data_IF_150240939643
#
_entry.id   IF_150240939643
#
_cell.length_a   1.000
_cell.length_b   1.000
_cell.length_c   1.000
_cell.angle_alpha   90.00
_cell.angle_beta   90.00
_cell.angle_gamma   90.00
#
_symmetry.space_group_name_H-M   'P 1'
#
loop_
_entity.id
_entity.type
_entity.pdbx_description
1 polymer ?
#
# COMPACT_ATOMS: atom_id res chain seq x y z
N UNK A 1 3.92 -12.09 50.43
CA UNK A 1 4.15 -13.66 50.93
C UNK A 1 4.54 -13.88 51.93
N UNK A 2 3.63 -15.07 52.54
CA UNK A 2 3.87 -15.59 53.82
C UNK A 2 4.63 -16.29 54.61
N UNK A 3 5.29 -15.90 55.33
CA UNK A 3 6.61 -16.71 55.86
C UNK A 3 6.46 -18.16 56.74
N UNK A 4 6.34 -19.21 56.50
CA UNK A 4 6.06 -20.02 57.21
C UNK A 4 7.16 -20.80 58.06
N UNK A 5 6.73 -20.88 58.75
CA UNK A 5 7.86 -22.04 59.91
C UNK A 5 7.59 -23.50 60.45
N UNK A 6 8.26 -24.92 60.66
CA UNK A 6 8.05 -25.47 61.65
C UNK A 6 7.94 -25.07 62.80
N UNK A 7 6.73 -25.17 63.31
CA UNK A 7 6.59 -25.41 64.57
C UNK A 7 6.24 -26.83 65.58
N UNK A 8 6.14 -27.76 64.87
CA UNK A 8 6.26 -29.05 65.20
C UNK A 8 6.10 -30.08 64.56
N UNK A 9 7.21 -31.19 64.86
CA UNK A 9 7.27 -32.34 63.86
C UNK A 9 7.08 -33.43 64.87
N UNK A 10 6.38 -34.70 64.47
CA UNK A 10 6.73 -35.60 65.18
C UNK A 10 6.73 -37.06 63.44
N UNK A 11 8.04 -37.46 64.54
CA UNK A 11 8.20 -38.62 63.11
C UNK A 11 7.89 -40.26 63.99
N UNK A 12 7.26 -41.23 63.27
CA UNK A 12 7.27 -42.17 63.95
C UNK A 12 7.31 -43.90 62.38
N UNK A 13 8.45 -44.53 63.29
CA UNK A 13 8.77 -45.91 62.36
C UNK A 13 9.29 -45.20 61.28
N UNK A 14 10.43 -44.12 61.50
CA UNK A 14 11.18 -43.99 60.56
C UNK A 14 12.86 -44.08 60.59
N UNK A 15 13.49 -45.02 60.24
CA UNK A 15 15.21 -44.81 60.39
C UNK A 15 15.49 -45.24 61.80
N UNK A 16 16.00 -44.69 62.27
CA UNK A 16 16.25 -44.66 63.48
C UNK A 16 15.50 -44.29 64.85
N UNK A 17 13.88 -43.93 64.41
CA UNK A 17 12.96 -43.16 65.36
C UNK A 17 12.24 -44.05 65.15
N UNK A 18 11.64 -45.11 66.24
CA UNK A 18 10.26 -45.34 66.89
C UNK A 18 9.42 -44.35 66.60
N UNK A 19 9.58 -43.09 67.89
CA UNK A 19 8.35 -42.63 67.79
C UNK A 19 9.46 -41.64 68.30
N UNK A 20 8.90 -39.82 68.00
CA UNK A 20 9.38 -39.19 68.54
C UNK A 20 8.94 -37.87 68.11
N UNK A 21 8.68 -36.98 69.05
CA UNK A 21 8.12 -35.27 68.39
C UNK A 21 9.10 -34.42 69.13
N UNK A 22 9.16 -33.38 67.93
CA UNK A 22 9.96 -31.73 68.02
C UNK A 22 9.01 -30.73 68.79
N UNK A 23 9.00 -30.16 69.58
CA UNK A 23 8.38 -28.82 70.00
C UNK A 23 9.73 -28.00 69.85
N UNK A 24 9.59 -27.51 68.39
CA UNK A 24 10.45 -26.22 68.12
C UNK A 24 10.05 -24.89 68.55
N UNK A 25 8.57 -24.62 69.13
CA UNK A 25 8.19 -23.49 69.27
C UNK A 25 8.55 -21.83 68.27
N UNK A 26 8.46 -20.97 68.98
CA UNK A 26 9.08 -20.05 67.90
C UNK A 26 10.55 -19.90 68.12
N UNK A 27 11.37 -20.83 68.07
CA UNK A 27 12.65 -20.80 68.25
C UNK A 27 13.49 -20.00 66.77
N UNK A 28 14.50 -19.31 66.72
CA UNK A 28 14.92 -18.67 65.65
C UNK A 28 15.95 -19.73 64.94
N UNK A 29 16.67 -20.89 66.24
CA UNK A 29 18.07 -21.49 65.99
C UNK A 29 17.50 -22.75 67.30
N UNK A 30 17.86 -23.90 66.43
CA UNK A 30 17.87 -25.37 66.65
C UNK A 30 18.98 -26.22 67.10
N UNK A 31 19.74 -26.41 67.26
CA UNK A 31 20.99 -27.22 67.41
C UNK A 31 20.51 -28.74 67.85
N UNK A 32 20.95 -29.76 66.76
CA UNK A 32 20.55 -31.07 67.49
C UNK A 32 21.64 -31.66 67.96
N UNK A 33 22.14 -31.72 69.03
CA UNK A 33 23.64 -32.53 69.61
C UNK A 33 23.64 -34.44 69.87
N UNK A 34 23.99 -34.97 69.51
CA UNK A 34 24.67 -36.23 70.00
C UNK A 34 25.34 -37.35 69.41
N UNK A 35 25.67 -38.19 69.43
CA UNK A 35 26.40 -39.09 68.88
C UNK A 35 26.27 -39.47 67.44
N UNK A 36 27.10 -40.03 66.80
CA UNK A 36 26.75 -40.44 65.29
C UNK A 36 25.83 -41.75 65.53
N UNK A 37 25.15 -41.81 64.74
CA UNK A 37 24.04 -42.73 64.86
C UNK A 37 22.98 -42.70 65.00
N UNK A 38 22.54 -41.82 65.93
CA UNK A 38 21.72 -41.34 67.07
C UNK A 38 20.47 -40.60 66.12
N UNK A 39 19.79 -40.34 64.63
CA UNK A 39 19.11 -40.13 63.95
C UNK A 39 18.90 -38.49 63.95
N UNK A 40 20.46 -37.73 63.88
CA UNK A 40 20.37 -36.76 63.28
C UNK A 40 20.04 -35.96 62.23
N UNK A 41 20.46 -36.94 61.17
CA UNK A 41 20.57 -36.70 59.96
C UNK A 41 19.22 -37.32 59.43
N UNK A 42 18.90 -38.33 60.36
CA UNK A 42 17.09 -38.89 59.70
C UNK A 42 16.28 -37.63 60.29
N UNK A 43 16.66 -36.98 61.10
CA UNK A 43 15.28 -35.62 61.84
C UNK A 43 15.41 -34.84 60.19
N UNK A 44 16.46 -34.04 59.55
CA UNK A 44 16.37 -33.85 58.19
C UNK A 44 15.75 -34.16 56.88
N UNK A 45 16.10 -35.91 57.08
CA UNK A 45 15.52 -36.83 55.83
C UNK A 45 13.92 -37.03 56.25
N UNK A 46 13.72 -36.87 57.12
CA UNK A 46 11.87 -37.05 57.43
C UNK A 46 11.69 -35.11 57.04
N UNK A 47 12.50 -34.72 57.26
CA UNK A 47 11.52 -33.89 56.94
C UNK A 47 11.84 -33.00 55.37
N UNK A 48 13.08 -33.46 54.99
CA UNK A 48 13.13 -33.68 53.06
C UNK A 48 11.84 -34.43 52.52
N UNK A 49 11.99 -35.66 53.11
CA UNK A 49 10.69 -36.40 52.53
C UNK A 49 9.40 -36.00 52.71
N UNK A 50 9.43 -35.38 54.00
CA UNK A 50 7.71 -35.15 53.81
C UNK A 50 7.32 -33.69 53.06
N UNK A 51 8.28 -33.15 52.64
CA UNK A 51 8.15 -31.66 51.96
C UNK A 51 8.25 -32.00 50.65
N UNK A 52 9.43 -32.99 49.81
CA UNK A 52 9.74 -33.10 48.36
C UNK A 52 9.22 -34.25 47.77
N UNK A 53 9.03 -35.18 48.88
CA UNK A 53 8.70 -36.57 48.34
C UNK A 53 9.44 -37.80 47.85
N UNK A 54 11.05 -37.21 48.20
CA UNK A 54 12.21 -37.53 48.09
C UNK A 54 13.32 -37.26 49.15
N UNK A 55 14.34 -37.83 49.15
CA UNK A 55 15.86 -37.53 49.74
C UNK A 55 16.58 -37.87 48.96
N UNK A 56 17.46 -36.44 48.67
CA UNK A 56 17.88 -36.02 47.31
C UNK A 56 19.30 -36.80 47.48
N UNK A 57 19.96 -36.88 48.84
CA UNK A 57 21.35 -37.53 49.09
C UNK A 57 21.23 -39.23 48.69
N UNK A 58 19.87 -39.63 49.07
CA UNK A 58 19.86 -41.11 48.57
C UNK A 58 19.62 -41.01 47.39
N UNK A 59 19.10 -40.67 46.71
CA UNK A 59 18.73 -41.14 45.09
C UNK A 59 20.40 -40.70 44.85
N UNK A 60 20.39 -39.72 45.05
CA UNK A 60 22.64 -39.66 44.25
C UNK A 60 23.61 -40.46 44.78
N UNK A 61 23.05 -41.23 46.03
CA UNK A 61 24.09 -42.14 46.44
C UNK A 61 23.80 -43.18 45.89
N UNK A 62 22.06 -43.69 45.44
CA UNK A 62 21.96 -44.77 44.90
C UNK A 62 21.84 -44.81 42.92
N UNK A 63 22.05 -43.59 42.56
CA UNK A 63 22.35 -43.27 41.20
C UNK A 63 24.24 -43.41 40.88
N UNK A 64 25.05 -42.79 42.05
CA UNK A 64 26.44 -43.67 42.29
C UNK A 64 26.65 -44.65 42.65
N UNK A 65 26.16 -45.70 43.37
CA UNK A 65 26.65 -46.79 43.46
C UNK A 65 26.10 -47.82 42.72
N UNK A 66 24.70 -47.69 42.72
CA UNK A 66 24.03 -48.95 42.16
C UNK A 66 24.38 -49.05 40.59
N UNK A 67 24.88 -48.28 39.92
CA UNK A 67 24.97 -48.54 38.35
C UNK A 67 24.68 -50.36 37.80
N UNK A 68 24.85 -50.89 38.72
CA UNK A 68 24.84 -52.42 37.84
C UNK A 68 23.98 -53.51 38.65
N UNK A 69 22.95 -53.25 39.61
CA UNK A 69 22.32 -54.41 40.20
C UNK A 69 21.26 -54.34 40.79
N UNK A 70 19.97 -54.52 39.87
CA UNK A 70 18.78 -54.65 40.61
C UNK A 70 18.58 -55.71 41.96
N UNK A 71 19.33 -55.33 42.78
CA UNK A 71 18.65 -55.85 44.12
C UNK A 71 17.50 -55.29 44.56
N UNK A 72 16.55 -56.04 44.44
CA UNK A 72 15.24 -56.01 45.53
C UNK A 72 15.63 -56.78 47.35
N UNK A 73 15.35 -55.02 48.03
CA UNK A 73 15.78 -55.65 49.57
C UNK A 73 14.30 -55.96 50.31
N UNK A 74 14.80 -56.96 51.28
CA UNK A 74 14.07 -57.84 51.85
C UNK A 74 13.23 -56.53 52.60
N UNK A 75 14.07 -55.95 53.25
CA UNK A 75 13.11 -54.73 54.22
C UNK A 75 13.11 -53.41 53.56
N UNK A 76 12.81 -52.80 53.92
CA UNK A 76 12.61 -51.17 53.67
C UNK A 76 13.72 -50.17 54.24
N UNK A 77 14.65 -49.42 53.58
CA UNK A 77 15.61 -48.70 54.38
C UNK A 77 14.72 -47.90 55.27
N UNK A 78 13.86 -47.43 54.97
CA UNK A 78 13.13 -46.15 56.44
C UNK A 78 12.28 -46.93 56.94
N UNK A 79 11.76 -47.78 57.03
CA UNK A 79 11.09 -48.36 57.73
C UNK A 79 11.44 -48.81 59.57
N UNK A 80 11.16 -48.45 59.68
CA UNK A 80 11.91 -48.88 61.50
C UNK A 80 11.19 -49.82 62.26
N UNK A 81 10.97 -51.14 62.27
CA UNK A 81 9.91 -52.00 62.49
C UNK A 81 10.63 -52.59 64.48
N UNK A 82 11.15 -51.69 65.06
CA UNK A 82 11.84 -51.80 66.07
C UNK A 82 10.76 -51.92 67.40
N UNK A 83 9.60 -51.34 67.52
CA UNK A 83 8.31 -51.08 68.10
C UNK A 83 7.06 -52.30 67.38
N UNK A 84 7.23 -52.74 66.30
CA UNK A 84 6.18 -53.45 65.75
C UNK A 84 6.36 -52.92 64.52
N UNK A 85 5.20 -53.77 63.30
CA UNK A 85 4.71 -53.24 62.25
C UNK A 85 3.97 -52.26 62.18
N UNK A 86 4.38 -51.11 62.45
CA UNK A 86 3.54 -49.72 62.33
C UNK A 86 3.94 -49.18 61.25
N UNK A 87 2.57 -48.33 60.72
CA UNK A 87 2.98 -47.23 59.49
C UNK A 87 4.18 -46.06 60.18
N UNK A 88 4.20 -45.97 58.85
CA UNK A 88 5.69 -44.96 58.73
C UNK A 88 4.60 -43.34 59.04
N UNK A 89 5.13 -42.56 59.89
CA UNK A 89 4.24 -41.51 59.47
C UNK A 89 5.61 -40.39 60.07
N UNK A 90 5.51 -39.11 59.61
CA UNK A 90 5.53 -37.67 59.87
C UNK A 90 4.95 -36.72 59.46
N UNK A 91 4.59 -35.91 60.50
CA UNK A 91 3.69 -35.19 60.85
C UNK A 91 4.11 -33.56 61.41
N UNK A 92 3.91 -32.21 60.44
CA UNK A 92 4.18 -31.29 60.67
C UNK A 92 2.77 -30.08 61.13
N UNK A 93 3.61 -29.29 62.00
CA UNK A 93 2.82 -28.07 62.39
C UNK A 93 3.56 -27.33 61.43
N UNK A 94 3.05 -26.31 60.61
CA UNK A 94 3.68 -25.07 60.04
C UNK A 94 2.93 -23.73 60.49
N UNK A 95 3.37 -22.83 61.15
CA UNK A 95 2.70 -21.55 61.60
C UNK A 95 3.16 -20.82 60.46
N UNK A 96 2.53 -19.60 60.63
CA UNK A 96 2.92 -18.47 59.78
C UNK A 96 3.36 -16.97 60.50
N UNK A 97 4.37 -16.36 60.62
CA UNK A 97 4.39 -15.39 61.33
C UNK A 97 4.11 -14.17 61.38
N UNK A 98 3.05 -14.07 60.85
CA UNK A 98 2.57 -12.92 60.40
C UNK A 98 0.77 -13.10 61.36
N UNK A 99 -0.11 -14.08 60.73
CA UNK A 99 -1.27 -14.81 61.50
C UNK A 99 -1.54 -15.21 61.88
N UNK A 100 -0.11 -16.08 63.06
CA UNK A 100 -0.95 -17.05 63.64
C UNK A 100 -1.01 -18.75 63.37
N UNK A 101 -1.39 -18.71 61.73
CA UNK A 101 -2.25 -19.58 61.01
C UNK A 101 -1.59 -20.38 61.38
N UNK A 102 -2.08 -21.59 61.45
CA UNK A 102 -1.36 -23.20 61.42
C UNK A 102 -2.33 -23.94 60.32
N UNK A 103 -1.26 -25.06 59.57
CA UNK A 103 -1.51 -25.67 58.86
C UNK A 103 -0.58 -27.19 59.19
N UNK A 104 -1.58 -28.35 58.89
CA UNK A 104 -0.91 -29.80 59.26
C UNK A 104 -0.81 -30.16 58.25
N UNK A 105 0.32 -30.89 58.37
CA UNK A 105 0.34 -32.10 56.82
C UNK A 105 0.94 -33.52 57.51
N UNK A 106 1.01 -34.61 56.85
CA UNK A 106 1.32 -35.94 57.38
C UNK A 106 1.94 -36.25 55.51
N UNK A 107 2.93 -37.46 55.82
CA UNK A 107 3.45 -38.00 55.05
C UNK A 107 3.67 -39.08 55.33
N UNK A 108 2.84 -40.53 54.85
CA UNK A 108 2.54 -41.59 55.28
C UNK A 108 3.21 -42.71 54.42
N UNK A 109 3.74 -43.94 55.05
CA UNK A 109 3.90 -45.23 54.53
C UNK A 109 3.46 -46.26 54.46
N UNK A 110 1.86 -46.85 54.18
CA UNK A 110 1.51 -47.56 54.90
C UNK A 110 1.88 -49.50 55.05
N UNK A 111 1.84 -50.21 56.09
CA UNK A 111 2.59 -51.69 56.06
C UNK A 111 2.50 -52.04 55.50
N UNK A 112 1.40 -52.46 54.34
CA UNK A 112 0.53 -53.09 52.91
C UNK A 112 1.87 -52.71 52.12
N UNK A 113 1.92 -51.84 52.18
CA UNK A 113 2.98 -51.02 50.75
C UNK A 113 4.56 -51.00 51.21
N UNK A 114 4.69 -51.06 52.23
CA UNK A 114 6.46 -51.01 52.68
C UNK A 114 6.54 -52.64 53.20
N UNK A 115 5.51 -53.84 53.09
CA UNK A 115 6.18 -54.89 52.99
C UNK A 115 6.17 -55.98 51.56
N UNK A 116 6.06 -55.07 50.81
CA UNK A 116 6.07 -55.03 49.45
C UNK A 116 7.47 -55.34 48.66
N UNK A 117 8.59 -56.13 48.82
CA UNK A 117 10.00 -56.25 48.17
C UNK A 117 9.93 -55.39 47.15
N UNK A 118 9.22 -55.52 46.21
CA UNK A 118 9.20 -54.81 44.82
C UNK A 118 9.46 -53.09 45.31
N UNK A 119 8.83 -52.60 46.40
CA UNK A 119 8.73 -51.66 47.00
C UNK A 119 10.07 -50.87 47.79
N UNK A 120 10.46 -51.85 48.30
CA UNK A 120 11.49 -51.74 49.19
C UNK A 120 13.08 -51.17 48.11
N UNK A 121 13.00 -50.70 47.30
CA UNK A 121 14.09 -50.00 46.15
C UNK A 121 14.63 -48.92 47.03
N UNK A 122 15.42 -48.13 47.32
CA UNK A 122 16.21 -47.15 48.29
C UNK A 122 15.67 -45.87 47.45
N UNK A 123 15.70 -45.69 45.96
CA UNK A 123 15.02 -44.45 45.25
C UNK A 123 13.25 -44.86 45.05
N UNK A 124 12.97 -45.36 45.50
CA UNK A 124 11.40 -45.63 45.47
C UNK A 124 10.75 -44.76 46.33
N UNK A 125 10.11 -43.87 46.35
CA UNK A 125 9.75 -43.19 47.09
C UNK A 125 8.10 -42.37 46.71
N UNK A 126 7.46 -43.17 45.77
CA UNK A 126 6.17 -43.05 45.52
C UNK A 126 5.25 -44.29 46.59
N UNK A 127 5.89 -44.86 47.16
CA UNK A 127 5.06 -45.56 48.68
C UNK A 127 4.63 -44.91 49.57
N UNK A 128 4.82 -43.16 49.51
CA UNK A 128 4.69 -41.94 50.70
C UNK A 128 4.05 -41.38 50.36
N UNK A 129 2.21 -41.55 50.81
CA UNK A 129 1.43 -40.76 50.49
C UNK A 129 1.59 -38.95 51.44
N UNK A 130 1.18 -38.43 50.54
CA UNK A 130 0.73 -37.09 51.38
C UNK A 130 -0.84 -36.69 52.01
N UNK A 131 -1.00 -35.98 52.54
CA UNK A 131 -2.20 -35.84 53.10
C UNK A 131 -2.30 -34.29 54.19
N UNK A 132 -3.39 -33.63 54.10
CA UNK A 132 -3.66 -32.12 54.85
C UNK A 132 -4.29 -32.87 56.12
N UNK A 133 -3.97 -32.20 57.34
CA UNK A 133 -5.10 -32.59 58.22
C UNK A 133 -5.71 -31.23 58.81
N UNK A 134 -6.86 -31.56 59.36
CA UNK A 134 -7.63 -30.65 60.15
C UNK A 134 -6.57 -30.27 61.83
N UNK A 135 -5.67 -31.07 62.07
CA UNK A 135 -5.29 -30.70 63.50
C UNK A 135 -4.15 -31.22 63.99
N UNK A 136 -3.29 -31.14 64.46
CA UNK A 136 -2.36 -32.01 64.51
C UNK A 136 -2.28 -33.68 65.28
N UNK A 137 -3.12 -34.03 65.99
CA UNK A 137 -3.43 -34.57 66.16
C UNK A 137 -4.58 -35.58 65.82
N UNK A 138 -5.22 -35.39 64.64
CA UNK A 138 -6.46 -35.50 63.76
C UNK A 138 -5.39 -36.96 63.24
N UNK A 139 -5.91 -38.00 62.54
CA UNK A 139 -5.58 -38.93 61.65
C UNK A 139 -5.89 -38.03 59.95
N UNK A 140 -5.14 -38.84 59.43
CA UNK A 140 -5.49 -38.39 58.16
C UNK A 140 -6.92 -38.71 57.24
N UNK A 141 -7.61 -37.70 56.63
CA UNK A 141 -9.07 -37.78 56.45
C UNK A 141 -8.81 -38.32 54.68
N UNK A 142 -9.81 -39.54 53.61
CA UNK A 142 -9.33 -39.41 52.21
C UNK A 142 -8.53 -38.48 51.53
N UNK A 143 -8.56 -37.49 51.95
CA UNK A 143 -7.74 -36.08 51.28
C UNK A 143 -6.57 -36.36 51.14
N UNK A 144 -6.02 -37.78 50.44
CA UNK A 144 -4.55 -37.55 49.71
C UNK A 144 -4.63 -36.34 48.97
N UNK A 145 -3.30 -35.30 49.23
CA UNK A 145 -2.67 -34.29 48.36
C UNK A 145 -1.77 -35.10 47.11
N UNK A 146 -1.88 -34.38 46.09
CA UNK A 146 -0.81 -34.74 45.19
C UNK A 146 0.43 -34.40 45.55
N UNK A 147 1.85 -35.23 44.96
CA UNK A 147 3.17 -34.70 45.07
C UNK A 147 3.79 -33.63 45.24
N UNK A 148 3.08 -32.99 43.85
CA UNK A 148 3.67 -31.38 43.87
C UNK A 148 2.38 -30.24 44.21
N UNK A 149 2.04 -30.78 45.65
CA UNK A 149 0.87 -29.64 46.57
C UNK A 149 1.75 -28.89 46.47
N UNK A 150 3.01 -28.72 47.25
CA UNK A 150 3.95 -27.89 47.63
C UNK A 150 4.64 -26.77 46.59
N UNK A 151 4.44 -27.49 45.35
CA UNK A 151 4.92 -26.58 44.24
C UNK A 151 3.83 -25.62 44.27
N UNK A 152 2.15 -25.89 44.02
CA UNK A 152 1.38 -24.87 44.45
C UNK A 152 1.70 -24.08 45.75
N UNK A 153 1.72 -24.26 46.42
CA UNK A 153 1.53 -23.61 47.81
C UNK A 153 2.43 -22.87 48.15
N UNK A 154 3.72 -23.57 47.95
CA UNK A 154 5.11 -22.14 48.45
C UNK A 154 5.91 -22.04 47.01
N UNK A 155 5.06 -21.94 45.97
CA UNK A 155 5.67 -21.70 44.76
C UNK A 155 6.77 -22.71 42.98
N UNK A 156 6.26 -22.33 41.92
CA UNK A 156 6.69 -23.21 41.55
C UNK A 156 8.24 -23.46 41.32
N UNK A 157 8.79 -25.21 41.84
CA UNK A 157 9.71 -25.61 41.42
C UNK A 157 10.25 -25.56 43.21
N UNK A 158 9.81 -25.28 44.26
CA UNK A 158 10.01 -25.70 45.56
C UNK A 158 10.92 -26.98 45.75
N UNK A 159 10.25 -27.89 45.39
CA UNK A 159 10.83 -29.06 45.47
C UNK A 159 12.22 -29.42 44.57
N UNK A 160 12.48 -28.94 43.72
CA UNK A 160 13.78 -28.60 43.20
C UNK A 160 14.72 -27.69 44.20
N UNK A 161 14.77 -26.67 44.19
CA UNK A 161 14.71 -25.84 44.78
C UNK A 161 15.51 -26.15 46.39
N UNK A 162 14.77 -26.99 47.12
CA UNK A 162 14.90 -27.76 48.73
C UNK A 162 15.88 -27.81 49.25
N UNK A 163 16.47 -28.46 48.40
CA UNK A 163 18.08 -28.94 48.83
C UNK A 163 19.07 -27.70 48.57
N UNK A 164 18.83 -26.45 47.64
CA UNK A 164 19.71 -25.54 47.67
C UNK A 164 19.16 -24.24 48.51
N UNK A 165 18.21 -24.38 48.81
CA UNK A 165 17.63 -22.86 49.55
C UNK A 165 17.07 -23.25 50.89
N UNK A 166 16.60 -24.40 51.41
CA UNK A 166 15.99 -24.75 52.73
C UNK A 166 16.81 -26.02 53.44
N UNK A 167 17.51 -26.83 52.65
CA UNK A 167 18.10 -27.81 53.17
C UNK A 167 19.74 -28.02 52.95
N UNK A 168 20.79 -27.32 53.85
CA UNK A 168 22.17 -28.01 53.37
C UNK A 168 22.74 -29.14 53.95
N UNK A 169 22.94 -30.09 52.49
CA UNK A 169 23.27 -31.33 52.91
C UNK A 169 24.82 -31.08 53.90
N UNK A 170 25.09 -32.03 54.67
CA UNK A 170 26.43 -32.32 55.18
C UNK A 170 27.39 -32.73 54.31
N UNK A 171 28.21 -31.65 54.00
CA UNK A 171 29.41 -32.30 52.94
C UNK A 171 29.25 -31.73 51.12
N UNK A 172 27.53 -31.46 51.12
CA UNK A 172 27.00 -31.22 49.90
C UNK A 172 27.17 -29.41 49.76
N UNK A 173 27.52 -28.30 50.25
CA UNK A 173 27.47 -27.09 50.33
C UNK A 173 28.68 -27.35 48.80
N UNK A 174 29.14 -28.15 48.53
CA UNK A 174 29.59 -27.80 46.92
C UNK A 174 28.83 -27.45 46.12
N UNK A 175 27.30 -27.63 46.18
CA UNK A 175 26.86 -26.74 44.76
C UNK A 175 27.16 -25.64 44.90
N UNK A 176 26.90 -24.87 46.04
CA UNK A 176 27.24 -23.41 46.26
C UNK A 176 28.81 -23.48 45.94
N UNK A 177 29.29 -23.73 46.36
CA UNK A 177 31.01 -23.98 46.52
C UNK A 177 31.89 -24.88 45.60
N UNK A 178 30.99 -25.05 44.48
CA UNK A 178 31.23 -26.48 43.57
C UNK A 178 32.50 -25.67 43.20
N UNK A 179 34.00 -26.55 43.19
CA UNK A 179 34.79 -26.74 42.65
C UNK A 179 35.26 -25.52 41.01
N UNK A 180 34.25 -26.43 40.05
CA UNK A 180 33.70 -26.40 38.77
C UNK A 180 32.89 -24.73 38.64
N UNK A 181 33.39 -23.81 37.65
CA UNK A 181 32.41 -22.80 37.36
C UNK A 181 31.11 -23.90 36.67
N UNK A 182 31.38 -24.69 35.59
CA UNK A 182 30.12 -24.97 35.09
C UNK A 182 28.86 -25.47 35.64
N UNK A 183 29.30 -26.70 36.89
CA UNK A 183 28.59 -27.05 37.71
C UNK A 183 27.16 -25.74 38.71
N UNK A 184 28.37 -24.45 38.84
CA UNK A 184 28.18 -23.76 39.52
C UNK A 184 27.06 -23.14 38.85
N UNK A 185 27.37 -22.43 37.69
CA UNK A 185 26.42 -22.39 36.25
C UNK A 185 25.30 -22.94 36.01
N UNK A 186 25.27 -24.13 36.15
CA UNK A 186 24.27 -24.98 36.06
C UNK A 186 23.41 -25.15 36.91
N UNK A 187 23.62 -25.00 38.47
CA UNK A 187 22.63 -24.49 39.75
C UNK A 187 22.33 -23.49 40.07
N UNK A 188 22.95 -22.36 39.20
CA UNK A 188 22.58 -21.35 39.15
C UNK A 188 21.59 -20.92 38.16
N UNK A 189 21.51 -21.68 36.97
CA UNK A 189 20.57 -21.52 35.99
C UNK A 189 19.14 -21.71 36.45
N UNK A 190 19.21 -23.20 37.19
CA UNK A 190 18.01 -24.07 37.76
C UNK A 190 17.79 -23.14 38.77
N UNK A 191 18.18 -22.44 39.34
CA UNK A 191 17.24 -21.68 40.59
C UNK A 191 16.70 -20.47 39.76
N UNK A 192 17.56 -19.50 39.11
CA UNK A 192 16.86 -18.56 38.24
C UNK A 192 15.96 -18.77 36.98
N UNK A 193 15.83 -20.25 36.77
CA UNK A 193 14.94 -20.68 35.73
C UNK A 193 15.30 -20.02 34.31
N UNK A 194 16.93 -19.92 33.94
CA UNK A 194 17.19 -19.44 32.24
C UNK A 194 17.01 -20.53 31.54
N UNK A 195 16.38 -21.15 31.78
CA UNK A 195 16.45 -22.77 30.79
C UNK A 195 15.27 -22.45 30.15
N UNK A 196 14.15 -21.84 30.14
CA UNK A 196 13.22 -21.52 29.05
C UNK A 196 13.61 -19.71 28.37
N UNK A 197 14.44 -19.16 28.59
CA UNK A 197 14.93 -18.09 27.83
C UNK A 197 16.48 -18.50 26.59
N UNK A 198 17.00 -19.50 27.46
CA UNK A 198 17.68 -20.52 26.60
C UNK A 198 17.33 -21.17 25.58
N UNK A 199 16.02 -22.12 25.81
CA UNK A 199 15.37 -22.79 24.89
C UNK A 199 15.25 -21.71 23.72
N UNK A 200 13.80 -20.36 24.22
CA UNK A 200 14.06 -19.21 23.12
C UNK A 200 15.10 -19.17 22.08
N UNK A 201 16.21 -18.70 22.55
CA UNK A 201 17.46 -18.15 22.23
C UNK A 201 17.68 -19.07 20.93
N UNK A 202 17.60 -20.54 21.27
CA UNK A 202 18.79 -21.73 20.49
C UNK A 202 17.59 -21.83 19.69
N UNK A 203 16.01 -21.69 19.74
CA UNK A 203 15.19 -21.65 18.85
C UNK A 203 15.33 -20.24 17.59
N UNK A 204 15.53 -19.44 18.07
CA UNK A 204 15.73 -18.11 17.28
C UNK A 204 17.26 -18.66 16.49
N UNK A 205 18.09 -18.91 16.85
CA UNK A 205 19.33 -19.10 16.41
C UNK A 205 19.26 -20.44 15.18
N UNK A 206 18.38 -21.43 15.10
CA UNK A 206 18.50 -22.69 14.18
C UNK A 206 17.54 -21.99 13.60
N UNK A 207 16.33 -20.51 13.52
CA UNK A 207 15.58 -20.40 12.29
C UNK A 207 16.73 -18.83 11.59
N UNK A 208 17.28 -18.64 12.46
CA UNK A 208 18.44 -17.62 12.13
C UNK A 208 19.57 -18.17 11.16
N UNK A 209 19.86 -19.37 11.45
CA UNK A 209 20.68 -20.40 10.29
C UNK A 209 19.94 -20.80 9.22
N UNK A 210 18.78 -21.09 9.32
CA UNK A 210 17.72 -21.62 7.77
C UNK A 210 17.58 -20.42 6.93
N UNK A 211 17.33 -19.55 7.69
CA UNK A 211 17.26 -18.32 6.73
C UNK A 211 18.36 -17.91 5.73
N UNK A 212 19.88 -17.74 6.72
CA UNK A 212 20.84 -17.13 5.83
C UNK A 212 21.66 -18.63 4.91
N UNK A 213 20.62 -19.61 5.29
CA UNK A 213 20.84 -20.67 4.23
C UNK A 213 20.20 -20.44 3.08
N UNK A 214 18.60 -19.79 3.19
CA UNK A 214 17.32 -19.97 2.00
C UNK A 214 18.47 -18.72 1.17
N UNK A 215 18.68 -17.18 1.95
CA UNK A 215 19.42 -16.40 1.13
C UNK A 215 20.67 -16.89 0.39
N UNK A 216 21.38 -17.28 0.84
CA UNK A 216 22.36 -18.03 0.20
C UNK A 216 21.91 -18.96 -1.17
N UNK A 217 21.10 -19.40 -1.20
CA UNK A 217 20.79 -20.57 -2.04
C UNK A 217 19.79 -19.33 -3.03
N UNK A 218 19.24 -18.13 -2.76
CA UNK A 218 18.35 -17.43 -3.71
C UNK A 218 19.19 -16.63 -4.37
N UNK A 219 20.17 -16.29 -3.81
CA UNK A 219 21.09 -15.52 -4.37
C UNK A 219 21.71 -16.46 -5.63
N UNK A 220 22.22 -17.35 -5.10
CA UNK A 220 22.96 -18.14 -6.48
C UNK A 220 21.71 -18.43 -7.80
N UNK A 221 20.38 -18.29 -7.71
CA UNK A 221 19.30 -18.42 -8.07
C UNK A 221 19.43 -17.26 -9.07
N UNK A 222 19.57 -15.84 -8.06
CA UNK A 222 19.35 -14.59 -8.95
C UNK A 222 20.87 -14.65 -9.95
N UNK A 223 21.45 -15.29 -9.20
CA UNK A 223 23.23 -14.95 -10.09
C UNK A 223 23.00 -15.38 -11.08
N UNK A 224 22.32 -16.72 -11.30
CA UNK A 224 21.98 -17.64 -12.53
C UNK A 224 20.79 -17.04 -13.63
N UNK A 225 19.81 -16.43 -12.70
CA UNK A 225 18.77 -15.35 -13.70
C UNK A 225 19.67 -14.65 -14.34
N UNK A 226 20.36 -13.61 -13.62
CA UNK A 226 21.00 -12.21 -14.00
C UNK A 226 22.14 -12.58 -15.35
N UNK A 227 23.18 -14.09 -15.01
CA UNK A 227 23.66 -14.70 -16.12
C UNK A 227 23.07 -15.24 -17.14
N UNK A 228 21.43 -15.51 -17.27
CA UNK A 228 20.98 -16.14 -18.62
C UNK A 228 19.95 -14.40 -18.94
N UNK A 229 19.94 -13.38 -18.37
CA UNK A 229 19.69 -12.32 -18.92
C UNK A 229 20.96 -11.40 -19.96
N UNK A 230 21.93 -11.47 -19.19
CA UNK A 230 23.35 -10.92 -19.79
C UNK A 230 23.41 -12.13 -20.96
N UNK A 231 23.08 -13.24 -20.80
CA UNK A 231 23.58 -14.10 -21.79
C UNK A 231 22.23 -14.03 -22.91
N UNK A 232 21.20 -13.40 -22.72
CA UNK A 232 20.01 -13.09 -23.49
C UNK A 232 20.22 -11.59 -24.25
N UNK A 233 20.83 -10.84 -23.56
CA UNK A 233 21.00 -9.33 -24.00
C UNK A 233 22.34 -9.57 -24.58
N UNK A 234 23.34 -10.01 -24.28
CA UNK A 234 24.64 -10.15 -24.93
C UNK A 234 25.12 -11.05 -25.85
N UNK A 235 24.28 -12.25 -25.98
CA UNK A 235 24.15 -12.38 -27.41
C UNK A 235 23.01 -11.96 -28.32
N UNK A 236 24.01 -10.92 -29.29
CA UNK A 236 23.65 -10.87 -30.22
C UNK A 236 22.75 -11.85 -30.71
N UNK A 237 21.54 -12.32 -31.54
CA UNK A 237 20.68 -13.39 -31.72
C UNK A 237 22.08 -13.63 -32.69
N UNK A 238 22.48 -15.26 -32.47
CA UNK A 238 23.21 -15.97 -33.11
C UNK A 238 23.35 -15.46 -34.66
N UNK A 239 24.32 -14.57 -34.94
CA UNK A 239 24.52 -14.34 -36.58
C UNK A 239 24.09 -15.31 -37.73
N UNK A 240 23.60 -16.46 -37.58
CA UNK A 240 23.27 -17.59 -38.09
C UNK A 240 21.73 -18.53 -38.55
N UNK A 241 20.48 -17.55 -37.96
CA UNK A 241 19.30 -18.01 -39.16
C UNK A 241 18.36 -16.86 -39.39
N UNK A 242 18.55 -15.68 -38.69
CA UNK A 242 17.83 -14.62 -39.37
C UNK A 242 18.59 -13.43 -39.45
N UNK A 243 19.10 -13.28 -40.30
CA UNK A 243 20.02 -12.07 -40.37
C UNK A 243 19.27 -10.43 -40.59
N UNK A 244 17.96 -10.41 -39.98
CA UNK A 244 17.35 -9.39 -40.06
C UNK A 244 18.10 -8.03 -40.08
N UNK A 245 19.09 -7.30 -40.88
CA UNK A 245 19.56 -5.88 -41.07
C UNK A 245 18.00 -5.31 -40.54
N UNK A 246 18.46 -4.54 -39.50
CA UNK A 246 17.15 -3.41 -39.23
C UNK A 246 16.93 -2.22 -40.30
N UNK A 247 15.99 -2.59 -40.85
CA UNK A 247 15.31 -1.51 -42.37
C UNK A 247 14.68 -0.56 -41.76
N UNK A 248 14.97 0.37 -41.49
CA UNK A 248 13.76 1.33 -40.81
C UNK A 248 12.25 1.44 -42.08
N UNK A 249 11.57 1.05 -42.35
CA UNK A 249 10.31 0.89 -42.92
C UNK A 249 9.50 2.38 -42.59
N UNK A 250 9.37 3.19 -41.95
CA UNK A 250 8.33 4.29 -42.40
C UNK A 250 9.45 5.49 -42.46
N UNK A 251 8.71 6.00 -43.44
CA UNK A 251 8.81 6.98 -43.86
C UNK A 251 8.81 8.51 -43.45
N UNK A 252 7.92 8.62 -42.26
CA UNK A 252 7.58 9.39 -41.43
C UNK A 252 9.21 9.81 -40.40
N UNK A 253 9.35 11.16 -40.86
CA UNK A 253 10.28 11.76 -39.51
C UNK A 253 9.96 11.50 -38.14
N UNK A 254 9.29 10.87 -37.57
CA UNK A 254 8.70 9.80 -36.30
C UNK A 254 8.17 8.38 -36.30
N UNK A 255 9.25 7.70 -36.31
CA UNK A 255 9.10 6.18 -36.75
C UNK A 255 8.28 5.86 -35.38
N UNK A 256 7.20 5.14 -35.91
CA UNK A 256 6.27 4.36 -34.94
C UNK A 256 7.27 3.29 -33.93
N UNK A 257 7.09 3.65 -32.69
CA UNK A 257 7.97 2.57 -31.78
C UNK A 257 8.08 1.38 -32.15
N UNK A 258 7.14 0.58 -32.99
CA UNK A 258 7.73 -0.42 -33.68
C UNK A 258 8.41 -1.26 -34.11
N UNK A 259 9.16 0.48 -35.06
CA UNK A 259 10.03 0.37 -36.01
C UNK A 259 11.36 1.47 -35.75
N UNK A 260 11.55 1.52 -34.17
CA UNK A 260 12.90 1.76 -34.03
C UNK A 260 14.00 0.34 -33.74
N UNK A 261 15.43 0.75 -33.24
CA UNK A 261 16.55 -0.29 -33.55
C UNK A 261 16.31 -1.06 -32.55
N UNK A 262 15.89 -0.31 -31.55
CA UNK A 262 15.90 -1.05 -29.71
C UNK A 262 14.35 -0.86 -29.68
N UNK A 263 13.78 -1.95 -29.55
CA UNK A 263 11.81 -2.12 -29.10
C UNK A 263 11.65 -2.23 -27.95
N UNK A 264 12.60 -3.15 -27.33
CA UNK A 264 12.93 -3.91 -25.81
C UNK A 264 13.57 -3.00 -25.10
N UNK A 265 13.07 -1.83 -24.56
CA UNK A 265 14.33 -1.41 -23.01
C UNK A 265 14.00 -1.88 -21.81
N UNK A 266 13.10 -3.01 -21.98
CA UNK A 266 12.31 -3.35 -20.45
C UNK A 266 11.48 -5.19 -20.58
N UNK A 267 12.22 -5.89 -19.62
CA UNK A 267 11.42 -6.68 -19.96
C UNK A 267 10.23 -8.18 -19.69
N UNK A 268 9.23 -6.65 -19.09
CA UNK A 268 7.96 -6.86 -19.63
C UNK A 268 7.02 -5.71 -20.56
N UNK A 269 7.63 -5.77 -21.80
CA UNK A 269 6.73 -4.59 -22.79
C UNK A 269 5.12 -4.78 -22.65
N UNK A 270 4.47 -4.62 -21.92
CA UNK A 270 2.99 -4.86 -22.53
C UNK A 270 2.77 -3.54 -23.73
N UNK A 271 3.62 -3.17 -24.19
CA UNK A 271 3.39 -2.57 -25.58
C UNK A 271 3.38 -3.45 -26.44
N UNK A 272 4.05 -4.84 -26.73
CA UNK A 272 4.44 -5.37 -27.54
C UNK A 272 2.78 -6.47 -28.29
N UNK A 273 2.14 -6.67 -27.41
CA UNK A 273 0.43 -6.75 -27.88
C UNK A 273 0.27 -5.11 -28.33
N UNK A 274 -0.04 -4.64 -28.61
CA UNK A 274 -0.07 -3.17 -29.07
C UNK A 274 0.41 -3.25 -30.72
N UNK A 275 1.99 -2.75 -30.42
CA UNK A 275 2.59 -3.02 -31.61
C UNK A 275 2.25 -4.55 -32.58
N UNK A 276 2.23 -5.64 -32.18
CA UNK A 276 1.72 -6.43 -32.87
C UNK A 276 -0.35 -6.44 -33.82
N UNK A 277 -1.00 -6.01 -33.06
CA UNK A 277 -2.45 -5.22 -33.43
C UNK A 277 -1.83 -4.10 -34.52
N UNK A 278 -1.25 -3.12 -34.60
CA UNK A 278 -0.89 -2.01 -35.19
C UNK A 278 -0.18 -2.40 -36.52
N UNK A 279 0.57 -3.92 -37.19
CA UNK A 279 1.64 -4.11 -37.43
C UNK A 279 0.12 -5.18 -38.57
N UNK A 280 -0.29 -5.55 -37.77
CA UNK A 280 -2.03 -6.56 -38.41
C UNK A 280 -2.92 -5.61 -39.23
N UNK A 281 -2.98 -4.53 -38.68
CA UNK A 281 -4.09 -3.64 -39.40
C UNK A 281 -3.50 -2.98 -40.36
N UNK A 282 -2.23 -2.27 -40.09
CA UNK A 282 -1.09 -2.25 -41.28
C UNK A 282 -1.70 -3.44 -42.25
N UNK A 283 -1.15 -4.75 -42.28
CA UNK A 283 -1.14 -5.15 -43.16
C UNK A 283 -2.56 -5.93 -43.84
N UNK A 284 -4.03 -5.23 -43.03
CA UNK A 284 -5.01 -5.57 -43.52
C UNK A 284 -5.48 -3.98 -44.18
N UNK A 285 -4.86 -3.08 -43.88
CA UNK A 285 -4.80 -1.75 -44.91
C UNK A 285 -4.51 -1.96 -46.35
N UNK A 286 -3.06 -2.45 -46.14
CA UNK A 286 -2.82 -2.94 -47.48
C UNK A 286 -3.08 -4.01 -47.99
N UNK A 287 -4.04 -5.27 -47.64
CA UNK A 287 -4.34 -5.75 -48.54
C UNK A 287 -6.07 -5.44 -48.74
N UNK A 288 -6.64 -4.23 -48.33
CA UNK A 288 -7.64 -3.36 -48.91
C UNK A 288 -7.45 -2.09 -49.69
N UNK A 289 -6.28 -1.81 -50.07
CA UNK A 289 -5.67 -0.14 -50.73
C UNK A 289 -7.12 0.32 -51.62
N UNK A 290 -7.41 -0.40 -52.90
CA UNK A 290 -8.57 0.23 -53.51
C UNK A 290 -9.78 0.00 -53.00
N UNK A 291 -10.32 -0.29 -51.98
CA UNK A 291 -11.13 0.06 -51.19
C UNK A 291 -11.23 1.45 -50.19
N UNK A 292 -9.97 1.46 -49.78
CA UNK A 292 -9.21 2.89 -49.54
C UNK A 292 -9.95 4.09 -50.03
N UNK A 293 -9.03 3.73 -51.08
CA UNK A 293 -8.54 4.66 -52.57
C UNK A 293 -10.16 5.55 -53.15
N UNK A 294 -11.05 4.25 -53.08
CA UNK A 294 -12.59 4.51 -53.85
C UNK A 294 -12.82 5.36 -52.25
N UNK A 295 -13.16 5.02 -50.90
CA UNK A 295 -13.50 5.84 -50.16
C UNK A 295 -13.27 7.12 -49.97
N UNK A 296 -11.53 6.92 -50.42
CA UNK A 296 -11.16 8.72 -50.27
C UNK A 296 -11.82 9.57 -51.06
N UNK A 297 -11.66 8.99 -52.44
CA UNK A 297 -12.13 9.65 -53.84
C UNK A 297 -13.95 10.04 -53.27
N UNK A 298 -14.69 9.35 -52.73
CA UNK A 298 -15.76 9.52 -52.98
C UNK A 298 -16.63 10.06 -51.71
N UNK A 299 -15.67 10.01 -50.82
CA UNK A 299 -15.36 11.40 -49.64
C UNK A 299 -15.36 13.17 -49.56
N UNK A 300 -14.01 13.07 -50.71
CA UNK A 300 -13.99 14.06 -51.17
C UNK A 300 -14.96 14.50 -52.39
N UNK A 301 -15.64 13.60 -53.06
CA UNK A 301 -17.08 13.99 -53.57
C UNK A 301 -17.73 14.26 -52.62
N UNK A 302 -18.32 13.42 -51.72
CA UNK A 302 -19.45 14.05 -50.47
C UNK A 302 -18.94 15.20 -50.39
N UNK A 303 -17.92 15.46 -50.00
CA UNK A 303 -17.47 16.93 -49.37
C UNK A 303 -17.73 18.00 -50.16
N UNK A 304 -17.49 17.86 -51.79
CA UNK A 304 -17.45 19.13 -52.37
C UNK A 304 -19.29 18.61 -52.81
N UNK A 305 -19.99 18.28 -52.76
CA UNK A 305 -21.32 18.11 -52.60
C UNK A 305 -22.17 19.11 -51.65
N UNK A 306 -21.67 19.14 -50.71
CA UNK A 306 -21.92 19.77 -49.60
C UNK A 306 -21.61 20.99 -49.47
N UNK A 307 -20.43 21.00 -49.57
CA UNK A 307 -20.26 22.58 -49.66
C UNK A 307 -20.74 23.17 -50.75
N UNK A 308 -20.97 22.76 -52.37
CA UNK A 308 -21.66 23.39 -53.23
C UNK A 308 -22.90 22.97 -52.95
N UNK A 309 -23.85 22.28 -52.31
CA UNK A 309 -24.97 22.05 -52.63
C UNK A 309 -26.38 23.28 -53.09
N UNK A 310 -26.16 24.39 -52.12
CA UNK A 310 -27.09 25.59 -52.87
C UNK A 310 -26.31 25.80 -54.47
N UNK A 311 -25.00 25.85 -54.69
CA UNK A 311 -25.02 25.85 -56.26
C UNK A 311 -25.34 24.97 -57.21
N UNK A 312 -25.43 23.69 -56.73
CA UNK A 312 -25.76 22.72 -57.52
C UNK A 312 -27.59 22.63 -57.51
N UNK A 313 -27.69 23.27 -57.28
CA UNK A 313 -29.29 23.02 -56.99
C UNK A 313 -29.81 24.30 -57.51
N UNK A 314 -28.81 25.86 -57.30
CA UNK A 314 -29.18 26.77 -58.95
C UNK A 314 -28.80 26.43 -59.96
N UNK A 315 -28.42 25.25 -60.11
CA UNK A 315 -27.54 24.87 -61.68
C UNK A 315 -28.90 23.41 -61.77
N UNK A 316 -29.10 23.02 -61.05
CA UNK A 316 -30.16 21.88 -61.65
C UNK A 316 -31.72 22.82 -61.88
N UNK A 317 -31.93 24.11 -61.47
CA UNK A 317 -33.29 24.92 -61.76
C UNK A 317 -32.64 25.50 -63.26
N UNK A 318 -31.41 26.12 -63.24
CA UNK A 318 -31.00 26.81 -64.24
C UNK A 318 -30.43 26.49 -65.50
N UNK A 319 -30.08 24.89 -65.31
CA UNK A 319 -29.36 24.00 -66.42
C UNK A 319 -30.42 23.88 -67.39
N UNK A 320 -31.64 23.47 -67.88
CA UNK A 320 -32.48 24.01 -69.02
C UNK A 320 -32.86 25.06 -69.44
N UNK A 321 -32.04 26.36 -68.59
CA UNK A 321 -32.33 27.71 -69.34
C UNK A 321 -30.84 28.06 -69.80
N UNK A 322 -30.06 27.39 -69.60
CA UNK A 322 -27.84 27.45 -70.19
C UNK A 322 -27.98 27.97 -71.24
N UNK A 323 -28.59 27.27 -71.99
CA UNK A 323 -28.76 26.56 -74.14
C UNK A 323 -29.30 28.22 -74.52
N UNK A 324 -30.36 28.96 -73.43
CA UNK A 324 -30.72 29.71 -73.80
C UNK A 324 -30.56 31.18 -73.41
N UNK A 325 -28.94 31.04 -72.48
CA UNK A 325 -28.96 32.13 -71.82
C UNK A 325 -28.55 33.60 -72.72
N UNK A 326 -27.58 32.99 -73.95
CA UNK A 326 -27.19 34.19 -74.60
C UNK A 326 -28.51 34.66 -75.44
N UNK A 327 -29.43 34.42 -75.11
CA UNK A 327 -30.92 34.74 -76.15
C UNK A 327 -31.89 35.27 -74.93
N UNK A 328 -31.83 35.38 -73.76
CA UNK A 328 -31.93 35.66 -72.60
C UNK A 328 -31.09 36.94 -72.72
N UNK A 329 -29.77 37.18 -72.37
CA UNK A 329 -28.76 38.44 -72.15
C UNK A 329 -29.35 39.40 -73.18
N UNK A 330 -29.36 39.00 -74.50
CA UNK A 330 -29.82 40.02 -75.51
C UNK A 330 -31.11 40.85 -75.56
N UNK A 331 -32.40 39.99 -75.03
CA UNK A 331 -33.86 40.36 -74.68
C UNK A 331 -33.51 41.03 -73.44
N UNK A 332 -33.07 40.92 -72.32
CA UNK A 332 -32.73 41.73 -71.48
C UNK A 332 -32.16 43.09 -71.79
N UNK A 333 -30.95 43.06 -72.49
CA UNK A 333 -30.38 44.16 -72.75
C UNK A 333 -31.10 45.19 -73.84
N UNK A 334 -32.10 44.67 -74.69
CA UNK A 334 -33.33 44.92 -75.57
C UNK A 334 -34.31 45.55 -74.39
N UNK A 335 -34.50 45.08 -73.59
CA UNK A 335 -35.71 45.67 -72.11
C UNK A 335 -35.24 46.78 -71.50
N UNK A 336 -33.42 46.80 -71.24
CA UNK A 336 -33.48 47.94 -70.35
C UNK A 336 -33.39 49.46 -71.58
N UNK A 337 -32.57 48.67 -72.46
CA UNK A 337 -32.69 49.81 -73.61
C UNK A 337 -34.32 50.63 -73.72
N UNK A 338 -35.09 49.92 -73.48
CA UNK A 338 -36.45 50.51 -74.18
C UNK A 338 -36.84 51.03 -73.07
N UNK A 339 -36.80 50.25 -71.70
CA UNK A 339 -37.33 51.46 -70.41
C UNK A 339 -36.23 52.45 -69.93
N UNK A 340 -34.79 52.90 -70.13
CA UNK A 340 -34.37 54.09 -70.71
C UNK A 340 -34.81 55.01 -71.30
N UNK A 341 -35.06 54.47 -72.80
CA UNK A 341 -36.37 55.38 -73.32
C UNK A 341 -37.49 55.83 -73.39
N UNK A 342 -38.13 55.22 -72.85
CA UNK A 342 -39.62 55.12 -71.35
C UNK A 342 -39.23 56.38 -70.87
N UNK A 343 -37.84 56.59 -70.19
CA UNK A 343 -37.57 57.71 -68.66
C UNK A 343 -37.41 58.38 -69.38
N UNK A 344 -36.58 58.96 -70.33
CA UNK A 344 -36.43 60.24 -71.63
C UNK A 344 -37.52 60.39 -71.91
N UNK A 345 -38.25 59.83 -72.79
CA UNK A 345 -40.00 60.25 -73.20
C UNK A 345 -40.53 60.77 -72.36
N UNK A 346 -40.88 60.25 -71.15
CA UNK A 346 -41.73 60.82 -69.88
C UNK A 346 -40.99 62.00 -69.14
N UNK A 347 -40.03 62.61 -69.55
CA UNK A 347 -39.53 64.14 -68.71
C UNK A 347 -40.23 65.46 -69.86
N UNK A 348 -40.81 66.23 -69.09
CA UNK A 348 -40.85 67.79 -69.71
C UNK A 348 -39.62 68.24 -70.95
N UNK A 349 -40.26 68.50 -71.73
CA UNK A 349 -39.65 68.92 -72.81
C UNK A 349 -38.12 70.07 -72.78
N UNK A 350 -38.88 70.59 -71.86
CA UNK A 350 -37.66 71.80 -71.25
C UNK A 350 -36.85 71.54 -70.67
N UNK A 351 -36.41 69.65 -70.03
CA UNK A 351 -35.60 69.61 -69.23
C UNK A 351 -34.57 68.73 -70.24
N UNK A 352 -34.69 68.78 -71.37
CA UNK A 352 -33.99 67.25 -72.00
C UNK A 352 -33.13 68.12 -72.80
N UNK A 353 -31.58 67.33 -72.83
CA UNK A 353 -30.38 68.10 -73.19
C UNK A 353 -30.50 67.44 -74.26
N UNK A 354 -29.25 68.28 -75.33
CA UNK A 354 -28.79 67.42 -76.69
C UNK A 354 -28.45 66.46 -76.77
N UNK A 355 -27.30 65.94 -75.58
CA UNK A 355 -26.84 64.62 -75.06
C UNK A 355 -27.93 63.24 -75.22
N UNK A 356 -28.91 63.76 -74.61
CA UNK A 356 -29.92 62.68 -74.73
C UNK A 356 -30.69 62.64 -75.67
N UNK A 357 -31.01 63.44 -76.32
CA UNK A 357 -31.61 63.17 -78.18
C UNK A 357 -30.56 62.18 -78.56
N UNK A 358 -29.26 62.58 -78.57
CA UNK A 358 -28.53 61.62 -79.76
C UNK A 358 -28.51 60.11 -79.04
N UNK A 359 -28.70 60.66 -77.99
CA UNK A 359 -28.66 58.43 -77.21
C UNK A 359 -30.07 58.50 -77.94
N UNK A 360 -31.30 58.97 -77.84
CA UNK A 360 -32.73 58.47 -78.30
C UNK A 360 -32.61 58.32 -79.80
N UNK A 361 -31.32 58.69 -80.40
CA UNK A 361 -31.45 58.41 -82.22
C UNK A 361 -30.58 57.41 -82.49
N UNK A 362 -29.50 56.81 -81.27
CA UNK A 362 -28.72 55.88 -81.76
C UNK A 362 -29.60 54.59 -81.27
N UNK A 363 -30.57 54.96 -80.41
CA UNK A 363 -31.31 53.86 -80.09
C UNK A 363 -32.96 53.67 -81.17
N UNK A 364 -32.90 54.27 -82.43
CA UNK A 364 -33.56 53.89 -83.16
C UNK A 364 -34.92 54.79 -83.22
N UNK A 365 -35.49 55.82 -82.64
CA UNK A 365 -36.62 56.63 -82.19
C UNK A 365 -36.48 57.75 -83.04
N UNK A 366 -36.95 57.84 -84.27
CA UNK A 366 -36.62 58.64 -84.50
C UNK A 366 -37.65 59.95 -84.32
N UNK A 367 -36.82 61.36 -83.73
CA UNK A 367 -37.73 62.68 -83.35
C UNK A 367 -37.41 63.52 -84.71
N UNK A 368 -38.52 64.25 -85.14
CA UNK A 368 -38.85 65.53 -86.25
C UNK A 368 -37.64 66.19 -86.06
N UNK A 369 -37.20 66.38 -87.27
CA UNK A 369 -36.29 67.52 -86.90
C UNK A 369 -36.20 68.96 -86.29
N UNK A 370 -37.13 69.36 -87.20
CA UNK A 370 -37.67 70.67 -86.15
C UNK A 370 -37.50 70.60 -84.47
N UNK A 371 -38.53 69.79 -84.32
CA UNK A 371 -37.84 69.50 -82.65
C UNK A 371 -36.25 69.55 -81.69
N UNK A 372 -35.80 69.02 -82.77
CA UNK A 372 -33.87 68.78 -82.29
C UNK A 372 -33.46 69.84 -82.76
N UNK A 373 -33.89 71.29 -83.94
CA UNK A 373 -33.43 72.64 -84.34
C UNK A 373 -33.67 73.45 -82.92
N UNK A 374 -35.29 73.49 -82.56
CA UNK A 374 -35.43 74.21 -81.58
C UNK A 374 -34.80 74.60 -80.33
N UNK A 375 -34.57 72.88 -79.93
CA UNK A 375 -33.71 72.30 -78.95
C UNK A 375 -32.63 73.10 -78.80
N UNK A 376 -32.03 73.13 -79.85
CA UNK A 376 -30.59 73.75 -80.23
C UNK A 376 -30.58 75.47 -80.40
N UNK A 377 -31.78 75.34 -81.04
CA UNK A 377 -31.91 77.18 -80.55
C UNK A 377 -32.41 77.35 -79.25
N UNK A 378 -32.79 76.92 -78.25
CA UNK A 378 -32.96 77.38 -77.26
C UNK A 378 -31.73 77.16 -75.96
N UNK A 379 -30.80 75.85 -76.21
CA UNK A 379 -29.80 75.65 -74.95
C UNK A 379 -28.60 76.86 -76.18
N UNK A 380 -28.63 77.37 -77.25
CA UNK A 380 -27.97 78.17 -77.55
C UNK A 380 -28.24 79.88 -76.56
N UNK A 381 -29.34 80.32 -76.86
CA UNK A 381 -29.82 80.99 -75.99
C UNK A 381 -29.85 80.98 -74.77
N UNK A 382 -29.98 80.15 -73.94
CA UNK A 382 -29.77 79.92 -72.15
C UNK A 382 -28.30 80.19 -72.39
N UNK A 383 -27.47 79.69 -72.92
CA UNK A 383 -25.59 79.54 -72.94
C UNK A 383 -25.75 81.45 -73.15
N UNK A 384 -26.13 81.66 -74.09
CA UNK A 384 -25.73 83.78 -74.50
C UNK A 384 -26.56 84.17 -73.16
N UNK A 385 -27.91 83.94 -71.87
CA UNK A 385 -27.89 84.42 -71.31
C UNK A 385 -27.38 83.67 -70.02
N UNK A 386 -26.69 82.81 -69.79
CA UNK A 386 -26.09 82.67 -68.43
C UNK A 386 -24.49 83.58 -68.57
N UNK A 387 -24.13 83.55 -70.01
CA UNK A 387 -22.80 84.46 -70.11
C UNK A 387 -23.06 86.22 -69.90
N UNK A 388 -24.03 86.86 -70.33
CA UNK A 388 -24.74 87.96 -70.55
C UNK A 388 -24.77 88.24 -69.07
N UNK A 389 -25.60 87.24 -67.52
CA UNK A 389 -25.55 87.20 -66.36
C UNK A 389 -24.36 87.42 -65.73
N UNK A 390 -23.41 86.60 -66.16
CA UNK A 390 -21.85 86.64 -65.55
C UNK A 390 -21.32 87.99 -66.04
N UNK A 391 -21.15 88.58 -67.02
CA UNK A 391 -20.75 89.99 -67.28
C UNK A 391 -21.46 91.05 -66.95
N UNK A 392 -22.91 91.02 -66.49
CA UNK A 392 -23.64 92.33 -65.64
C UNK A 392 -23.14 92.03 -63.65
N UNK A 393 -22.80 90.63 -63.46
CA UNK A 393 -22.69 90.64 -62.49
C UNK A 393 -21.19 91.36 -62.10
N UNK A 394 -20.60 90.97 -63.26
CA UNK A 394 -19.12 91.48 -62.74
C UNK A 394 -18.84 93.28 -63.20
N UNK A 395 -20.34 93.68 -63.71
CA UNK A 395 -20.15 94.93 -63.97
C UNK A 395 -20.65 95.97 -63.09
N UNK A 396 -21.92 95.18 -62.31
CA UNK A 396 -22.33 95.55 -61.33
C UNK A 396 -21.13 94.99 -59.87
N UNK A 397 -20.39 94.69 -59.87
CA UNK A 397 -19.27 94.55 -58.75
C UNK A 397 -18.30 95.69 -59.39
N UNK A 398 -17.66 95.79 -60.44
CA UNK A 398 -16.74 96.82 -60.70
C UNK A 398 -17.41 98.32 -60.30
N UNK A 399 -19.15 98.51 -60.45
CA UNK A 399 -19.86 99.42 -60.16
C UNK A 399 -19.45 100.02 -58.12
N UNK A 400 -19.83 98.86 -58.02
CA UNK A 400 -19.66 98.42 -56.19
C UNK A 400 -18.16 99.16 -55.85
N UNK A 401 -17.26 98.47 -56.47
CA UNK A 401 -15.87 98.70 -56.33
C UNK A 401 -15.18 100.16 -56.33
N UNK A 402 -16.08 101.23 -57.74
CA UNK A 402 -15.82 102.51 -57.84
C UNK A 402 -16.11 102.95 -57.14
N UNK A 403 -17.38 102.84 -56.43
CA UNK A 403 -18.36 103.21 -55.31
C UNK A 403 -17.53 103.48 -54.01
N UNK A 404 -16.96 102.17 -53.70
CA UNK A 404 -15.91 102.15 -52.78
C UNK A 404 -15.37 103.17 -52.49
N UNK A 405 -14.34 103.00 -53.64
CA UNK A 405 -13.15 103.70 -54.27
C UNK A 405 -13.38 105.26 -53.81
N UNK A 406 -14.37 105.81 -54.53
CA UNK A 406 -14.91 107.06 -54.79
C UNK A 406 -14.91 107.29 -53.47
N UNK A 407 -15.52 106.66 -52.35
CA UNK A 407 -16.10 107.08 -50.93
C UNK A 407 -14.62 107.20 -50.12
N UNK A 408 -13.84 106.32 -50.36
CA UNK A 408 -12.49 106.64 -49.64
C UNK A 408 -11.78 107.28 -50.20
N UNK A 409 -11.72 108.21 -51.65
CA UNK A 409 -10.93 109.30 -51.76
C UNK A 409 -11.08 110.39 -51.75
N UNK A 410 -12.22 110.83 -52.06
CA UNK A 410 -13.26 112.16 -51.08
C UNK A 410 -13.70 112.00 -49.79
N UNK A 411 -13.12 112.28 -48.91
CA UNK A 411 -13.72 111.82 -47.41
C UNK A 411 -14.77 112.93 -47.44
N UNK A 412 -16.18 112.76 -47.17
CA UNK A 412 -17.07 113.22 -47.07
C UNK A 412 -18.38 112.47 -46.69
N UNK A 413 -19.08 112.92 -45.40
CA UNK A 413 -20.03 112.11 -44.68
C UNK A 413 -21.43 111.99 -45.24
N UNK A 414 -21.62 110.67 -44.36
CA UNK A 414 -23.31 110.64 -44.30
C UNK A 414 -24.30 110.77 -45.45
N UNK A 415 -25.11 110.36 -46.14
CA UNK A 415 -26.11 110.74 -46.20
C UNK A 415 -27.07 109.05 -46.84
N UNK A 416 -27.87 108.99 -46.29
CA UNK A 416 -29.27 108.00 -46.26
C UNK A 416 -29.95 108.31 -47.51
N UNK A 417 -29.94 107.30 -48.27
CA UNK A 417 -31.66 107.15 -48.63
C UNK A 417 -31.58 106.12 -49.58
N UNK A 418 -32.38 104.88 -49.08
CA UNK A 418 -33.85 104.58 -49.10
C UNK A 418 -34.36 104.82 -50.34
N UNK A 419 -34.58 104.31 -51.55
CA UNK A 419 -35.37 104.01 -51.88
C UNK A 419 -35.13 102.51 -52.91
#
# INVERSE_FOLDING_TARGET
MKNWKISKLQIQAFKAFTNIEFDFKKSSLITLEGPNGYGKTSTFDAIELLFTGKISRISDLYKLVMVETKRKFKDNLYWNKKNGEVDLKIKVELMNDLDDEKLFFVRMGFVNDLRVEVNNKANNFDVFSLYKLDDFNSEPNDNKLENNFFEQFFGESFCSNYPMLNYLHQGQSQFIFSKKITDRKKALEELIKTTEIKKRIDICNKIEIRLTKQEKLQKVEIDEIGAKLENILGKNISESEYDVIYKKISTQRTSPKWDDEEIFLQEADANYNKFIKEIDLLIECCKRKEDIRTRNENSAIEKFIVDNDSLLLLLVSIGKYISKFDTLQLMNKKLLDIEQILLILDRDLNTISQEEIAKLSSLGVNLSDKLKETIIEKDKKLVLLSERKVKLLELNKMREDLFEKHKQSFGEDSRQSKT
#
